data_IF_689323499910
#
_entry.id   IF_689323499910
#
_cell.length_a   1.000
_cell.length_b   1.000
_cell.length_c   1.000
_cell.angle_alpha   90.00
_cell.angle_beta   90.00
_cell.angle_gamma   90.00
#
_symmetry.space_group_name_H-M   'P 1'
#
loop_
_entity.id
_entity.type
_entity.pdbx_description
1 polymer ?
#
# COMPACT_ATOMS: atom_id res chain seq x y z
N UNK A 1 -9.45 15.33 -15.66
CA UNK A 1 -10.00 14.48 -14.21
C UNK A 1 -9.55 14.75 -13.36
N UNK A 2 -8.16 13.92 -13.35
CA UNK A 2 -7.36 13.80 -12.43
C UNK A 2 -6.58 15.42 -11.86
N UNK A 3 -6.62 16.28 -12.76
CA UNK A 3 -6.40 17.75 -12.26
C UNK A 3 -7.87 18.38 -11.60
N UNK A 4 -8.36 18.15 -12.05
CA UNK A 4 -10.03 18.70 -11.29
C UNK A 4 -10.22 18.11 -10.23
N UNK A 5 -9.53 17.12 -9.72
CA UNK A 5 -9.70 16.42 -8.12
C UNK A 5 -8.94 17.05 -7.65
N UNK A 6 -7.38 17.45 -7.86
CA UNK A 6 -6.57 17.96 -6.87
C UNK A 6 -6.94 19.29 -6.70
N UNK A 7 -7.46 20.23 -7.95
CA UNK A 7 -8.21 21.58 -7.55
C UNK A 7 -9.31 21.55 -6.19
N UNK A 8 -10.03 20.30 -5.92
CA UNK A 8 -10.90 20.43 -5.07
C UNK A 8 -10.22 19.64 -3.62
N UNK A 9 -9.29 19.49 -3.49
CA UNK A 9 -8.64 19.20 -2.11
C UNK A 9 -7.63 21.03 -1.85
N UNK A 10 -8.21 21.39 -0.60
CA UNK A 10 -7.31 22.61 -0.34
C UNK A 10 -5.78 23.14 0.00
N UNK A 11 -5.14 22.40 -1.43
CA UNK A 11 -3.83 22.87 -1.83
C UNK A 11 -3.96 23.77 -3.21
N UNK A 12 -3.09 24.73 -2.53
CA UNK A 12 -2.90 26.03 -3.92
C UNK A 12 -2.46 25.28 -4.55
N UNK A 13 -2.90 25.80 -5.79
CA UNK A 13 -2.12 25.48 -7.05
C UNK A 13 -1.60 26.69 -7.62
N UNK A 14 -0.42 26.49 -6.81
CA UNK A 14 0.89 27.61 -7.53
C UNK A 14 1.38 26.98 -8.70
N UNK A 15 1.57 27.93 -9.74
CA UNK A 15 2.61 27.62 -11.02
C UNK A 15 4.30 26.47 -10.40
N UNK A 16 4.37 26.76 -9.19
CA UNK A 16 5.53 26.17 -8.78
C UNK A 16 4.92 25.17 -7.52
N UNK A 17 4.72 24.07 -7.71
CA UNK A 17 4.28 22.69 -7.15
C UNK A 17 5.78 23.14 -5.71
N UNK A 18 5.24 22.61 -4.82
CA UNK A 18 6.32 22.88 -4.09
C UNK A 18 6.50 21.25 -3.54
N UNK A 19 7.88 20.56 -4.23
CA UNK A 19 7.77 19.31 -3.88
C UNK A 19 8.72 18.85 -2.34
N UNK A 20 8.57 20.04 -1.65
CA UNK A 20 9.00 20.00 -0.30
C UNK A 20 8.03 19.96 0.50
N UNK A 21 6.55 19.75 0.30
CA UNK A 21 5.29 19.17 1.08
C UNK A 21 5.74 17.35 1.02
N UNK A 22 5.85 17.51 2.41
CA UNK A 22 6.05 15.99 3.03
C UNK A 22 4.72 15.25 2.50
N UNK A 23 3.61 15.80 2.39
CA UNK A 23 1.85 14.80 1.85
C UNK A 23 2.29 15.06 -0.33
N UNK A 24 3.41 15.46 -1.03
CA UNK A 24 3.49 15.00 -2.34
C UNK A 24 3.11 13.66 -2.61
N UNK A 25 2.09 13.70 -2.27
CA UNK A 25 0.94 11.99 -3.20
C UNK A 25 2.25 10.97 -4.13
N UNK A 26 2.34 12.11 -5.65
CA UNK A 26 3.20 11.93 -6.81
C UNK A 26 4.90 11.33 -6.62
N UNK A 27 5.67 12.26 -5.73
CA UNK A 27 6.59 11.81 -5.33
C UNK A 27 6.98 10.38 -4.11
N UNK A 28 6.15 10.10 -3.57
CA UNK A 28 5.93 8.95 -2.93
C UNK A 28 5.19 7.57 -3.58
N UNK A 29 4.03 8.11 -4.43
CA UNK A 29 3.83 6.77 -5.62
C UNK A 29 5.15 6.62 -6.53
N UNK A 30 5.67 7.36 -6.75
CA UNK A 30 6.97 7.28 -7.90
C UNK A 30 8.11 6.25 -6.72
N UNK A 31 8.12 6.77 -5.83
CA UNK A 31 8.97 5.93 -4.46
C UNK A 31 8.45 4.79 -4.22
N UNK A 32 7.06 4.20 -4.39
CA UNK A 32 6.40 2.96 -4.46
C UNK A 32 6.83 2.09 -5.28
N UNK A 33 6.88 3.15 -6.05
CA UNK A 33 6.85 2.19 -7.91
C UNK A 33 8.19 1.84 -8.01
N UNK A 34 9.19 2.60 -7.07
CA UNK A 34 10.81 2.16 -7.12
C UNK A 34 11.11 1.14 -6.65
N UNK A 35 10.93 1.33 -5.10
CA UNK A 35 11.06 -0.13 -3.83
C UNK A 35 10.13 -1.27 -4.77
N UNK A 36 8.72 -1.19 -5.09
CA UNK A 36 8.28 -2.49 -5.95
C UNK A 36 9.41 -3.48 -6.87
N UNK A 37 10.33 -2.71 -7.91
CA UNK A 37 11.34 -3.37 -8.38
C UNK A 37 12.62 -3.52 -7.83
N UNK A 38 12.89 -2.34 -6.88
CA UNK A 38 14.19 -3.04 -5.93
C UNK A 38 13.90 -4.15 -4.64
N UNK A 39 12.44 -5.20 -5.09
CA UNK A 39 12.49 -6.18 -4.08
C UNK A 39 11.76 -5.90 -2.71
N UNK A 40 10.86 -5.07 -2.53
CA UNK A 40 10.70 -4.17 -1.96
C UNK A 40 8.93 -5.73 -1.22
N UNK A 41 9.05 -5.81 -0.17
CA UNK A 41 7.96 -6.39 0.47
C UNK A 41 6.33 -6.11 0.07
N UNK A 42 5.60 -7.13 -0.59
CA UNK A 42 4.42 -6.08 -0.91
C UNK A 42 3.55 -5.47 0.26
N UNK A 43 3.54 -6.34 1.24
CA UNK A 43 2.91 -5.87 2.81
C UNK A 43 3.36 -5.10 3.11
N UNK A 44 4.23 -4.60 2.85
CA UNK A 44 5.26 -2.88 3.17
C UNK A 44 4.76 -1.95 2.65
N UNK A 45 4.88 -2.37 1.48
CA UNK A 45 4.29 -1.57 0.29
C UNK A 45 2.87 -0.70 0.69
N UNK A 46 2.17 -1.86 0.60
CA UNK A 46 0.76 -1.55 1.15
C UNK A 46 0.28 -0.97 2.31
N UNK A 47 1.39 -0.93 3.38
CA UNK A 47 1.48 -0.48 5.06
C UNK A 47 1.22 0.69 4.54
N UNK A 48 2.66 1.34 3.93
CA UNK A 48 3.21 3.04 3.64
C UNK A 48 1.70 3.31 2.39
N UNK A 49 0.87 2.70 1.81
CA UNK A 49 0.00 3.70 0.55
C UNK A 49 -0.98 3.52 1.66
N UNK A 50 -1.41 2.87 2.72
CA UNK A 50 -2.59 2.98 3.64
C UNK A 50 -2.01 3.60 4.65
N UNK A 51 -1.03 4.45 4.94
CA UNK A 51 -0.65 5.45 5.75
C UNK A 51 -0.72 6.57 5.24
N UNK A 52 -0.63 6.72 3.94
CA UNK A 52 -0.81 8.12 3.00
C UNK A 52 -2.39 8.77 3.06
N UNK A 53 -3.44 7.50 3.10
CA UNK A 53 -4.60 7.60 2.46
C UNK A 53 -5.62 7.65 3.88
N UNK A 54 -4.95 6.92 5.08
CA UNK A 54 -6.05 6.50 6.18
C UNK A 54 -5.36 6.70 7.62
N UNK A 55 -3.70 7.01 7.86
CA UNK A 55 -3.51 7.24 9.22
C UNK A 55 -4.44 7.85 10.35
N UNK A 56 -5.43 8.68 9.85
CA UNK A 56 -6.01 9.49 10.65
C UNK A 56 -7.34 8.65 11.12
N UNK A 57 -7.50 6.97 10.29
CA UNK A 57 -8.87 6.56 10.58
C UNK A 57 -8.56 5.70 11.71
N UNK A 58 -9.84 5.64 12.65
CA UNK A 58 -9.52 4.50 13.80
C UNK A 58 -9.25 2.79 13.54
N UNK A 59 -9.57 2.88 12.27
CA UNK A 59 -9.03 1.25 11.69
C UNK A 59 -7.70 1.49 11.29
N UNK A 60 -6.99 1.96 11.12
CA UNK A 60 -5.76 1.98 10.79
C UNK A 60 -5.15 1.12 11.40
N UNK A 61 -4.81 1.07 12.51
CA UNK A 61 -3.81 0.28 12.91
C UNK A 61 -4.48 -1.47 12.48
N UNK A 62 -5.86 -1.64 12.51
CA UNK A 62 -6.34 -2.90 12.01
C UNK A 62 -6.05 -3.08 10.71
N UNK A 63 -5.91 -2.10 10.12
CA UNK A 63 -5.67 -2.71 8.53
C UNK A 63 -4.44 -2.60 7.97
N UNK A 64 -3.41 -2.36 8.88
CA UNK A 64 -2.25 -2.37 9.16
C UNK A 64 -1.72 -3.98 9.42
N UNK A 65 -2.58 -4.61 10.69
CA UNK A 65 -2.23 -5.71 10.85
C UNK A 65 -2.56 -6.88 10.24
N UNK A 66 -4.30 -6.77 9.45
CA UNK A 66 -4.16 -7.29 8.16
C UNK A 66 -3.51 -7.58 6.82
N UNK A 67 -3.09 -6.05 6.49
CA UNK A 67 -2.00 -6.22 5.50
C UNK A 67 -0.69 -7.11 5.60
N UNK A 68 -0.09 -6.63 6.86
CA UNK A 68 0.89 -7.34 7.11
C UNK A 68 1.34 -9.02 7.47
N UNK A 69 -0.03 -9.51 7.35
CA UNK A 69 0.23 -10.43 7.98
C UNK A 69 0.47 -11.22 9.19
N UNK A 70 -0.28 -12.50 9.47
CA UNK A 70 0.51 -13.35 10.88
C UNK A 70 2.05 -14.11 10.35
N UNK A 71 2.66 -13.76 11.18
CA UNK A 71 3.67 -15.36 11.03
C UNK A 71 3.86 -16.65 11.08
N UNK A 72 3.15 -16.97 11.67
CA UNK A 72 2.39 -18.20 11.93
C UNK A 72 1.63 -19.00 10.42
N UNK A 73 1.14 -18.04 9.83
CA UNK A 73 0.45 -18.70 8.85
C UNK A 73 0.70 -18.28 7.60
N UNK A 74 1.06 -16.53 7.00
CA UNK A 74 1.34 -15.78 5.89
C UNK A 74 2.87 -15.74 5.79
N UNK A 75 3.73 -16.11 4.38
CA UNK A 75 4.87 -15.60 4.16
C UNK A 75 5.20 -14.39 3.90
N UNK A 76 4.39 -13.39 3.78
CA UNK A 76 4.72 -12.36 3.87
C UNK A 76 5.23 -11.37 5.10
N UNK A 77 4.62 -12.12 5.99
CA UNK A 77 5.09 -11.51 7.88
C UNK A 77 6.35 -11.91 8.21
N UNK A 78 6.79 -13.32 7.36
CA UNK A 78 8.56 -14.07 7.91
C UNK A 78 9.36 -13.17 7.25
N UNK A 79 9.04 -12.35 6.02
CA UNK A 79 10.10 -12.03 5.05
C UNK A 79 10.60 -10.78 5.04
N UNK A 80 11.44 -10.20 5.00
CA UNK A 80 11.67 -8.84 5.46
C UNK A 80 11.14 -7.66 5.11
N UNK A 81 11.11 -6.50 4.80
CA UNK A 81 10.31 -5.17 4.39
C UNK A 81 11.22 -5.28 2.78
N UNK A 82 12.50 -5.44 2.57
CA UNK A 82 13.38 -5.15 1.41
C UNK A 82 14.23 -6.17 1.28
N UNK A 83 15.09 -6.00 0.25
CA UNK A 83 15.80 -6.91 -0.39
C UNK A 83 15.40 -8.45 -0.83
N UNK A 84 13.62 -8.23 -0.75
CA UNK A 84 13.55 -9.74 -1.81
C UNK A 84 14.27 -10.32 -3.08
N UNK A 85 14.41 -11.61 -2.98
CA UNK A 85 14.70 -12.20 -4.63
C UNK A 85 13.39 -12.05 -5.44
N UNK A 86 13.62 -12.11 -6.67
CA UNK A 86 12.10 -12.02 -7.40
C UNK A 86 11.09 -13.23 -6.76
N UNK A 87 11.24 -14.83 -6.93
CA UNK A 87 10.83 -16.17 -6.33
C UNK A 87 10.17 -15.32 -5.07
N UNK A 88 10.48 -14.70 -4.05
CA UNK A 88 10.40 -14.39 -2.33
C UNK A 88 9.97 -13.25 -2.73
N UNK A 89 9.84 -12.24 -3.63
CA UNK A 89 8.67 -11.00 -4.15
C UNK A 89 7.53 -11.85 -4.42
N UNK A 90 7.32 -12.61 -5.24
CA UNK A 90 6.07 -13.42 -5.91
C UNK A 90 5.47 -14.07 -4.79
N UNK A 91 6.12 -14.67 -3.98
CA UNK A 91 5.94 -15.69 -2.85
C UNK A 91 4.64 -15.24 -2.18
N UNK A 92 5.37 -14.09 -1.66
CA UNK A 92 4.68 -12.89 -0.67
C UNK A 92 3.68 -12.17 -1.63
N UNK A 93 3.77 -11.99 -2.56
CA UNK A 93 2.44 -11.52 -3.87
C UNK A 93 1.32 -12.47 -3.58
N UNK A 94 1.19 -13.28 -3.76
CA UNK A 94 0.94 -14.98 -4.14
C UNK A 94 -0.03 -15.19 -2.98
N UNK A 95 0.67 -15.16 -1.63
CA UNK A 95 0.21 -14.97 -0.19
C UNK A 95 -0.57 -13.94 -0.23
N UNK A 96 -0.69 -12.86 -0.14
CA UNK A 96 -1.42 -11.38 0.27
C UNK A 96 -2.34 -11.81 -0.81
N UNK A 97 -2.61 -11.71 -2.15
CA UNK A 97 -3.46 -12.03 -2.99
C UNK A 97 -5.06 -12.82 -2.38
N UNK A 98 -3.99 -14.20 -1.89
CA UNK A 98 -4.70 -15.38 -1.60
C UNK A 98 -5.62 -15.28 -0.38
N UNK A 99 -5.17 -14.54 0.79
CA UNK A 99 -5.00 -14.77 2.00
C UNK A 99 -6.54 -14.18 2.35
N UNK A 100 -7.08 -15.21 2.83
CA UNK A 100 -8.64 -15.49 3.58
C UNK A 100 -9.21 -14.30 4.17
N UNK A 101 -8.08 -13.68 5.35
CA UNK A 101 -8.05 -12.29 6.09
C UNK A 101 -8.36 -11.18 5.45
N UNK A 102 -7.80 -10.86 4.21
CA UNK A 102 -7.87 -9.82 3.41
C UNK A 102 -9.18 -10.63 2.61
N UNK A 103 -9.14 -11.15 1.81
CA UNK A 103 -10.80 -11.84 0.71
C UNK A 103 -11.76 -11.42 1.61
N UNK A 104 -11.77 -11.79 2.82
CA UNK A 104 -13.14 -11.81 3.34
C UNK A 104 -13.87 -9.86 4.24
N UNK A 105 -12.82 -9.03 3.44
CA UNK A 105 -12.71 -7.98 4.32
C UNK A 105 -12.87 -6.98 2.95
N UNK A 106 -12.62 -7.39 1.80
CA UNK A 106 -12.67 -6.23 1.01
C UNK A 106 -13.84 -6.29 0.52
N UNK A 107 -14.44 -4.71 -0.62
CA UNK A 107 -15.59 -4.38 -0.94
C UNK A 107 -16.18 -5.51 -1.48
N UNK A 108 -17.32 -5.72 -1.11
CA UNK A 108 -18.31 -6.78 -1.48
C UNK A 108 -18.55 -6.26 -3.06
N UNK A 109 -18.63 -5.61 -3.62
CA UNK A 109 -18.35 -5.18 -5.64
C UNK A 109 -17.67 -5.80 -5.65
N UNK A 110 -16.34 -6.29 -5.18
CA UNK A 110 -15.27 -6.77 -5.74
C UNK A 110 -15.12 -8.38 -6.08
N UNK A 111 -16.48 -8.86 -5.24
CA UNK A 111 -16.77 -10.59 -5.10
C UNK A 111 -15.67 -11.63 -5.09
N UNK A 112 -14.95 -11.36 -3.86
CA UNK A 112 -13.59 -11.90 -3.56
C UNK A 112 -14.25 -13.49 -3.84
N UNK A 113 -15.46 -13.83 -3.67
CA UNK A 113 -15.75 -15.87 -3.57
C UNK A 113 -15.70 -16.38 -4.86
N UNK A 114 -15.87 -15.67 -5.87
CA UNK A 114 -16.03 -16.35 -7.17
C UNK A 114 -14.04 -16.30 -7.64
#
# INVERSE_FOLDING_TARGET
NFERNQLKKEGSWSKEVNTNEINWYPKQKVNCAKRKLEGANPSAITRDELRLGHEKSKAYTSYIAVAMGDQDHNVRAREPEEGLSVECQVDCLIDQATDPNILGRVWVGWEAWM
#
